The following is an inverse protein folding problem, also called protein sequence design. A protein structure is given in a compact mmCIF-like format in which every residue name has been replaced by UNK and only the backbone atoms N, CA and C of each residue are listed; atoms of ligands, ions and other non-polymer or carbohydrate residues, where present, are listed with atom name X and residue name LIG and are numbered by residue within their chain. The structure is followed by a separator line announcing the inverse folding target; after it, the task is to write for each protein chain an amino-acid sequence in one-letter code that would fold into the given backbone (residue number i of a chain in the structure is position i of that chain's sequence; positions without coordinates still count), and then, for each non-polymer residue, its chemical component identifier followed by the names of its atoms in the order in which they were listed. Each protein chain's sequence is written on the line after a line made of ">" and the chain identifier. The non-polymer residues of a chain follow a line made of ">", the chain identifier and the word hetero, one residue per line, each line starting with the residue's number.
data_IF_522012700138
#
_entry.id   IF_522012700138
#
_cell.length_a   1.000
_cell.length_b   1.000
_cell.length_c   1.000
_cell.angle_alpha   90.00
_cell.angle_beta   90.00
_cell.angle_gamma   90.00
#
_symmetry.space_group_name_H-M   'P 1'
#
loop_
_entity.id
_entity.type
_entity.pdbx_description
1 polymer ?
#
# COMPACT_ATOMS: atom_id res chain seq x y z
N UNK A 1 -21.19 1.73 3.17
CA UNK A 1 -20.42 1.77 2.20
C UNK A 1 -19.28 3.21 2.92
N UNK A 2 -17.61 2.45 3.35
CA UNK A 2 -16.54 2.88 3.42
C UNK A 2 -15.80 3.37 2.02
N UNK A 3 -15.73 4.85 1.59
CA UNK A 3 -14.58 5.19 0.87
C UNK A 3 -13.73 5.53 0.83
N UNK A 4 -12.17 5.17 0.55
CA UNK A 4 -10.77 5.38 0.52
C UNK A 4 -10.26 6.11 -0.30
N UNK A 5 -10.49 7.67 -0.77
CA UNK A 5 -9.93 8.19 -1.47
C UNK A 5 -8.14 7.89 -1.82
N UNK A 6 -7.21 7.56 -2.70
CA UNK A 6 -6.51 7.54 -3.28
C UNK A 6 -5.59 8.57 -3.63
N UNK A 7 -4.31 8.54 -2.81
CA UNK A 7 -2.93 9.49 -3.31
C UNK A 7 -1.72 8.61 -3.75
N UNK A 8 -1.55 8.27 -5.03
CA UNK A 8 -0.42 7.61 -5.86
C UNK A 8 0.82 8.59 -5.63
N UNK A 9 1.53 8.27 -4.39
CA UNK A 9 3.49 9.22 -4.75
C UNK A 9 4.10 8.71 -5.96
N UNK A 10 4.57 10.13 -6.68
CA UNK A 10 5.86 9.42 -7.77
C UNK A 10 6.69 10.54 -7.81
N UNK A 11 8.22 10.92 -7.40
CA UNK A 11 9.06 11.46 -7.25
C UNK A 11 8.41 13.24 -6.22
N UNK A 12 7.50 12.37 -5.06
CA UNK A 12 7.13 13.36 -4.06
C UNK A 12 5.99 13.78 -4.43
N UNK A 13 5.14 13.74 -5.51
CA UNK A 13 4.15 14.21 -6.35
C UNK A 13 2.95 13.57 -6.03
N UNK A 14 1.75 14.21 -6.18
CA UNK A 14 0.64 13.03 -6.33
C UNK A 14 0.00 12.95 -7.94
N UNK A 15 -0.09 11.86 -8.48
CA UNK A 15 -0.12 11.53 -9.72
C UNK A 15 -1.06 10.89 -9.79
N UNK A 16 -1.83 10.70 -10.94
CA UNK A 16 -2.07 9.46 -11.84
C UNK A 16 -1.87 9.04 -12.97
N UNK A 17 -1.84 7.58 -12.65
CA UNK A 17 -0.89 6.67 -13.83
C UNK A 17 -1.97 6.30 -15.13
N UNK A 18 -2.09 6.23 -16.57
CA UNK A 18 -2.98 6.08 -16.99
C UNK A 18 -2.69 4.57 -17.22
N UNK A 19 -4.04 3.46 -16.93
CA UNK A 19 -3.51 2.12 -17.13
C UNK A 19 -2.38 1.27 -16.22
N UNK A 20 -2.17 2.28 -15.31
CA UNK A 20 -0.98 1.62 -14.59
C UNK A 20 0.33 1.96 -15.09
N UNK A 21 0.47 2.71 -16.11
CA UNK A 21 1.65 2.75 -16.98
C UNK A 21 2.97 3.91 -16.14
N UNK A 22 3.74 3.04 -15.52
CA UNK A 22 4.68 4.26 -14.90
C UNK A 22 5.29 5.72 -15.85
N UNK A 23 5.15 5.07 -17.01
CA UNK A 23 5.66 6.31 -17.87
C UNK A 23 4.70 7.37 -18.29
N UNK A 24 3.46 6.92 -17.98
CA UNK A 24 2.03 7.82 -18.43
C UNK A 24 1.64 8.43 -17.06
N UNK A 25 2.50 8.67 -16.84
CA UNK A 25 1.95 9.74 -15.43
C UNK A 25 1.36 10.97 -15.13
N UNK A 26 0.40 11.20 -14.56
CA UNK A 26 0.00 13.22 -14.77
C UNK A 26 0.37 13.41 -13.24
N UNK A 27 0.63 14.71 -13.14
CA UNK A 27 0.89 15.12 -11.69
C UNK A 27 -0.47 16.38 -11.79
N UNK A 28 -1.25 15.96 -10.62
CA UNK A 28 -2.57 16.70 -10.36
C UNK A 28 -2.47 17.99 -9.14
N UNK A 29 -1.13 17.27 -8.01
CA UNK A 29 -1.25 18.10 -7.10
C UNK A 29 0.56 17.69 -6.67
N UNK A 30 1.46 19.05 -6.50
CA UNK A 30 2.25 18.86 -5.95
C UNK A 30 2.88 18.94 -4.26
N UNK A 31 1.42 19.05 -3.70
CA UNK A 31 1.59 18.80 -2.51
C UNK A 31 0.75 17.86 -1.68
N UNK A 32 1.08 16.77 -1.54
CA UNK A 32 0.54 15.82 -0.82
C UNK A 32 0.02 15.78 0.48
N UNK A 33 0.22 16.34 1.35
CA UNK A 33 -0.68 16.95 2.61
C UNK A 33 -1.65 17.58 2.38
N UNK A 34 -1.38 18.73 1.55
CA UNK A 34 -2.42 19.49 0.96
C UNK A 34 -3.76 19.00 -0.03
N UNK A 35 -3.32 17.76 -0.79
CA UNK A 35 -4.43 16.77 -1.07
C UNK A 35 -4.93 16.45 -0.13
N UNK A 36 -4.18 15.58 0.78
CA UNK A 36 -4.67 14.83 1.93
C UNK A 36 -5.81 15.84 2.90
N UNK A 37 -5.52 16.25 3.12
CA UNK A 37 -6.37 17.76 3.52
C UNK A 37 -7.85 18.27 2.95
N UNK A 38 -7.26 17.83 2.03
CA UNK A 38 -9.07 18.58 0.80
C UNK A 38 -9.65 17.41 0.93
N UNK A 39 -9.14 15.89 0.95
CA UNK A 39 -10.06 14.88 0.94
C UNK A 39 -10.58 14.51 2.52
N UNK A 40 -9.95 14.87 3.77
CA UNK A 40 -10.51 14.69 5.13
C UNK A 40 -11.77 16.02 4.79
N UNK A 41 -11.20 17.28 4.98
CA UNK A 41 -12.34 18.09 4.46
C UNK A 41 -13.88 17.51 3.70
N UNK A 42 -13.22 17.18 3.01
CA UNK A 42 -14.92 16.72 2.07
C UNK A 42 -15.22 15.13 2.62
N UNK A 43 -14.84 14.87 4.00
CA UNK A 43 -15.34 14.20 5.07
C UNK A 43 -15.23 12.40 4.39
N UNK A 44 -13.97 12.16 4.42
CA UNK A 44 -13.52 11.17 4.01
C UNK A 44 -12.98 10.36 5.25
N UNK A 45 -13.22 9.23 5.60
CA UNK A 45 -13.35 8.40 6.53
C UNK A 45 -11.49 7.82 6.79
N UNK A 46 -11.03 7.45 5.96
CA UNK A 46 -9.97 6.28 5.40
C UNK A 46 -9.30 7.41 4.06
N UNK A 47 -7.96 7.17 4.04
CA UNK A 47 -6.95 7.40 2.72
C UNK A 47 -6.39 6.54 2.89
N UNK A 48 -6.13 6.07 1.13
CA UNK A 48 -5.31 5.11 0.53
C UNK A 48 -4.29 5.80 -0.18
N UNK A 49 -3.13 5.13 0.20
CA UNK A 49 -1.96 6.07 0.59
C UNK A 49 -0.55 4.68 -0.96
N UNK A 50 -0.28 5.18 -1.73
CA UNK A 50 0.82 4.35 -2.70
C UNK A 50 1.84 4.96 -2.98
N UNK A 51 3.14 4.25 -2.20
CA UNK A 51 4.23 5.14 -2.87
C UNK A 51 5.05 3.81 -4.36
N UNK A 52 4.30 4.38 -5.04
CA UNK A 52 4.51 3.79 -6.41
C UNK A 52 6.31 3.80 -6.57
N UNK A 53 7.09 4.88 -6.37
CA UNK A 53 8.34 4.45 -6.83
C UNK A 53 8.81 3.37 -5.66
N UNK A 54 8.57 3.80 -4.07
CA UNK A 54 8.96 2.47 -3.47
C UNK A 54 8.02 0.77 -3.82
N UNK A 55 7.37 0.59 -4.52
CA UNK A 55 6.55 -0.58 -4.98
C UNK A 55 7.72 -1.18 -6.39
N UNK A 56 8.25 -0.30 -7.03
CA UNK A 56 9.60 -0.85 -7.93
C UNK A 56 11.20 -0.86 -7.50
N UNK A 57 11.06 -0.08 -6.46
CA UNK A 57 12.54 0.22 -5.41
C UNK A 57 12.28 -1.02 -4.28
N UNK A 58 11.19 -1.50 -4.26
CA UNK A 58 11.24 -2.35 -2.88
C UNK A 58 11.45 -2.25 -1.52
N UNK A 59 11.30 -1.00 -1.51
CA UNK A 59 11.89 -0.09 -0.27
C UNK A 59 11.01 1.46 -0.28
N UNK A 60 10.84 1.85 0.55
CA UNK A 60 9.97 3.53 0.73
C UNK A 60 11.17 4.45 -0.01
N UNK A 61 10.36 5.58 -0.49
CA UNK A 61 11.10 6.34 -1.75
C UNK A 61 10.71 7.77 -1.04
N UNK A 62 9.39 7.52 -1.21
CA UNK A 62 8.32 9.14 -0.64
C UNK A 62 8.41 9.48 0.57
N UNK A 63 9.38 9.59 1.09
CA UNK A 63 9.35 9.51 3.13
C UNK A 63 8.64 10.76 3.42
N UNK A 64 9.30 11.70 2.64
CA UNK A 64 9.04 13.49 2.81
C UNK A 64 7.03 13.34 2.77
N UNK A 65 7.05 12.68 1.71
CA UNK A 65 5.54 13.13 1.02
C UNK A 65 4.33 12.57 2.31
N UNK A 66 4.80 10.87 2.33
CA UNK A 66 4.36 10.48 3.41
C UNK A 66 3.46 11.39 4.59
N UNK A 67 4.69 11.39 5.36
CA UNK A 67 5.39 12.20 6.04
C UNK A 67 3.98 13.57 6.56
N UNK A 68 4.68 14.13 5.17
CA UNK A 68 3.15 15.35 4.92
C UNK A 68 2.01 14.73 5.30
N UNK A 69 1.21 13.47 4.47
CA UNK A 69 0.58 13.78 4.37
C UNK A 69 0.06 12.95 6.17
N UNK A 70 0.81 12.34 6.98
CA UNK A 70 0.25 11.74 7.84
C UNK A 70 0.07 13.07 9.08
N UNK A 71 0.82 14.53 8.69
CA UNK A 71 0.72 15.84 9.57
C UNK A 71 -0.62 16.11 9.47
N UNK A 72 -0.85 16.09 8.16
CA UNK A 72 -2.18 17.13 7.35
C UNK A 72 -3.35 16.63 8.19
N UNK A 73 -3.47 15.31 8.42
CA UNK A 73 -4.64 14.43 8.75
C UNK A 73 -5.08 13.83 9.86
N UNK A 74 -6.08 13.58 10.01
CA UNK A 74 -6.79 12.94 11.52
C UNK A 74 -6.90 11.50 10.98
N UNK A 75 -7.56 11.16 10.23
CA UNK A 75 -8.04 10.00 9.27
C UNK A 75 -7.69 9.25 9.66
N UNK A 76 -7.32 7.65 9.25
CA UNK A 76 -6.86 6.76 9.50
C UNK A 76 -6.08 6.15 7.90
N UNK A 77 -5.18 6.41 8.19
CA UNK A 77 -4.21 6.10 6.65
C UNK A 77 -3.78 4.53 6.08
N UNK A 78 -4.00 4.05 5.34
CA UNK A 78 -3.43 2.69 5.40
C UNK A 78 -2.81 2.96 4.22
N UNK A 79 -1.27 2.30 4.01
CA UNK A 79 -0.21 2.81 2.94
C UNK A 79 0.44 1.38 2.27
N UNK A 80 0.41 1.37 0.99
CA UNK A 80 1.21 0.59 0.44
C UNK A 80 2.45 1.32 -0.26
N UNK A 81 3.39 -0.33 -1.52
CA UNK A 81 4.54 0.25 -2.19
C UNK A 81 6.10 0.55 -0.83
N UNK A 82 6.51 -0.94 -1.28
CA UNK A 82 7.94 -1.09 -0.96
C UNK A 82 8.03 -1.23 0.33
N UNK A 83 7.04 -1.94 0.97
CA UNK A 83 6.90 -2.75 2.19
C UNK A 83 7.48 -4.42 2.26
N UNK A 84 8.83 -4.61 2.64
CA UNK A 84 9.00 -6.11 2.31
C UNK A 84 9.59 -6.46 3.55
N UNK A 85 9.83 -6.10 4.86
CA UNK A 85 10.59 -6.41 5.97
C UNK A 85 9.68 -5.71 7.35
N UNK A 86 9.75 -6.18 8.43
CA UNK A 86 9.05 -6.20 9.49
C UNK A 86 9.37 -4.63 10.11
N UNK A 87 10.68 -4.46 9.35
CA UNK A 87 11.06 -2.71 10.30
C UNK A 87 10.82 -1.52 9.62
N UNK A 88 10.14 -2.23 8.43
CA UNK A 88 10.00 -0.84 7.53
C UNK A 88 8.10 -0.98 7.73
N UNK A 89 7.43 -2.01 8.44
CA UNK A 89 6.01 -2.50 8.79
C UNK A 89 6.34 -1.31 10.00
N UNK A 90 6.98 -1.73 11.41
CA UNK A 90 7.09 -1.05 12.18
C UNK A 90 7.37 0.18 12.15
N UNK A 91 8.22 0.93 11.51
CA UNK A 91 8.57 2.07 10.84
C UNK A 91 6.75 2.82 10.56
N UNK A 92 6.55 2.57 9.71
CA UNK A 92 5.35 2.96 9.13
C UNK A 92 3.89 3.24 10.58
N UNK A 93 3.63 1.80 11.38
CA UNK A 93 3.04 2.08 12.06
C UNK A 93 3.62 2.78 13.27
N UNK A 94 4.61 3.12 13.83
CA UNK A 94 4.90 4.17 14.91
C UNK A 94 4.69 5.71 14.53
N UNK A 95 5.15 5.94 12.92
CA UNK A 95 4.93 7.19 12.24
C UNK A 95 3.61 7.29 12.18
N UNK A 96 2.24 6.94 12.59
CA UNK A 96 1.48 6.87 12.76
C UNK A 96 -0.20 6.45 11.42
N UNK A 97 0.35 5.35 10.21
CA UNK A 97 -0.18 4.63 9.87
C UNK A 97 -0.69 3.76 10.31
N UNK A 98 -2.00 3.45 9.66
CA UNK A 98 -2.96 2.77 10.46
C UNK A 98 -3.32 1.49 10.21
N UNK A 99 -2.78 1.26 8.86
CA UNK A 99 -2.58 -0.27 8.36
C UNK A 99 -1.36 -0.34 6.93
N UNK A 100 -0.69 -1.10 6.90
CA UNK A 100 0.40 -1.56 6.03
C UNK A 100 -0.24 -2.41 4.97
N UNK A 101 -0.11 -2.15 3.47
CA UNK A 101 -0.85 -3.01 2.82
C UNK A 101 0.74 -3.54 1.86
N UNK A 102 0.49 -5.15 2.18
CA UNK A 102 1.62 -5.70 1.69
C UNK A 102 1.55 -6.93 0.08
N UNK A 103 1.33 -6.16 -0.84
CA UNK A 103 1.22 -6.95 -2.24
C UNK A 103 2.49 -8.03 -2.62
N UNK A 104 3.32 -7.23 -3.40
CA UNK A 104 4.59 -8.39 -3.70
C UNK A 104 4.93 -9.56 -2.77
N UNK A 105 5.04 -9.14 -1.29
CA UNK A 105 5.46 -9.49 -0.42
C UNK A 105 5.01 -10.36 0.08
N UNK A 106 3.44 -10.43 -0.17
CA UNK A 106 2.79 -11.39 -0.08
C UNK A 106 2.61 -13.29 -0.48
N UNK A 107 3.38 -12.74 -2.24
CA UNK A 107 3.59 -14.02 -2.98
C UNK A 107 4.87 -14.56 -2.88
N UNK A 108 6.48 -13.80 -2.37
CA UNK A 108 7.66 -13.83 -2.31
C UNK A 108 7.98 -14.69 -0.64
N UNK A 109 7.24 -14.18 -0.10
CA UNK A 109 7.22 -14.19 1.38
C UNK A 109 6.27 -14.31 2.31
N UNK A 110 5.77 -15.46 2.15
CA UNK A 110 4.27 -15.21 3.01
C UNK A 110 4.64 -15.93 4.55
N UNK A 111 5.87 -16.22 5.06
CA UNK A 111 6.05 -15.98 6.32
C UNK A 111 6.49 -14.92 7.17
N UNK A 112 7.23 -14.13 6.20
CA UNK A 112 6.77 -12.63 6.64
C UNK A 112 5.09 -12.06 6.79
N UNK A 113 4.66 -12.42 5.77
CA UNK A 113 3.16 -12.26 6.33
C UNK A 113 2.37 -12.56 7.30
N UNK A 114 2.78 -14.05 7.68
CA UNK A 114 2.33 -14.43 8.93
C UNK A 114 3.07 -13.41 10.15
N UNK A 115 4.15 -13.47 10.30
CA UNK A 115 5.16 -12.64 11.26
C UNK A 115 4.75 -11.30 11.26
N UNK A 116 4.47 -11.00 10.60
CA UNK A 116 3.83 -9.51 11.03
C UNK A 116 2.22 -8.80 11.17
N UNK A 117 1.71 -9.96 10.61
CA UNK A 117 -0.04 -10.35 11.33
C UNK A 117 0.06 -10.51 12.27
N UNK A 118 0.69 -11.76 12.45
CA UNK A 118 0.94 -11.82 14.70
C UNK A 118 1.54 -10.77 15.04
N UNK A 119 2.73 -9.70 14.99
CA UNK A 119 3.56 -8.78 15.65
C UNK A 119 2.19 -7.27 15.57
N UNK A 120 1.69 -7.29 14.39
CA UNK A 120 0.57 -5.88 14.08
C UNK A 120 -0.81 -6.13 13.94
N UNK A 121 -1.63 -7.08 14.97
CA UNK A 121 -2.62 -7.65 14.67
C UNK A 121 -3.67 -6.58 14.02
N UNK A 122 -4.55 -6.81 13.28
CA UNK A 122 -5.52 -5.86 12.45
C UNK A 122 -4.95 -4.95 12.19
N UNK A 123 -3.44 -4.35 11.62
CA UNK A 123 -2.51 -3.75 10.98
C UNK A 123 -2.40 -3.61 9.64
N UNK A 124 -1.99 -5.36 9.24
CA UNK A 124 -1.38 -6.32 7.82
C UNK A 124 -2.55 -6.04 6.90
N UNK A 125 -2.72 -5.19 5.84
CA UNK A 125 -4.01 -5.46 4.71
C UNK A 125 -2.58 -7.01 3.47
N UNK A 126 -3.41 -7.68 2.95
CA UNK A 126 -2.95 -7.96 1.98
C UNK A 126 -2.91 -7.26 0.48
N UNK A 127 -2.97 -7.09 -0.33
CA UNK A 127 -3.21 -6.20 -1.94
C UNK A 127 -2.88 -7.85 -2.89
N UNK A 128 -3.87 -7.61 -3.47
CA UNK A 128 -3.54 -8.28 -4.80
C UNK A 128 -4.03 -8.09 -5.51
N UNK A 129 -3.09 -7.60 -6.71
CA UNK A 129 -3.19 -7.37 -7.83
C UNK A 129 -3.51 -8.69 -9.15
N UNK A 130 -3.73 -8.47 -9.65
CA UNK A 130 -4.25 -9.86 -10.49
C UNK A 130 -4.72 -9.20 -12.19
N UNK A 131 -3.60 -9.83 -12.98
CA UNK A 131 -4.34 -9.65 -14.51
C UNK A 131 -3.80 -11.05 -15.03
N UNK A 132 -5.35 -11.56 -16.16
CA UNK A 132 -5.60 -12.38 -16.81
C UNK A 132 -5.72 -14.05 -15.82
N UNK A 133 -5.93 -13.05 -14.37
CA UNK A 133 -6.23 -14.58 -13.41
C UNK A 133 -4.88 -15.09 -12.80
N UNK A 134 -3.93 -13.99 -13.24
CA UNK A 134 -2.78 -14.37 -12.56
C UNK A 134 -2.18 -13.32 -11.33
N UNK A 135 -1.44 -13.23 -10.62
CA UNK A 135 -0.88 -12.21 -9.68
C UNK A 135 0.21 -11.76 -10.45
N UNK A 136 0.33 -10.08 -10.37
CA UNK A 136 0.90 -9.25 -10.88
C UNK A 136 1.61 -8.91 -9.72
N UNK A 137 2.99 -8.21 -9.99
CA UNK A 137 3.62 -7.77 -9.01
C UNK A 137 4.68 -7.30 -9.16
N UNK A 138 5.36 -6.20 -8.27
CA UNK A 138 6.22 -4.95 -8.67
C UNK A 138 5.52 -3.83 -9.27
N UNK A 139 4.95 -3.42 -8.78
CA UNK A 139 3.26 -2.36 -9.57
C UNK A 139 3.20 -2.28 -10.79
N UNK A 140 2.54 -3.92 -11.13
CA UNK A 140 2.10 -4.57 -12.56
C UNK A 140 3.04 -4.50 -13.20
N UNK A 141 4.51 -4.17 -13.21
CA UNK A 141 5.23 -4.41 -13.98
C UNK A 141 5.82 -6.25 -13.97
N UNK A 142 5.71 -7.11 -13.43
CA UNK A 142 5.87 -8.97 -13.81
C UNK A 142 4.43 -9.39 -13.40
N UNK A 143 4.35 -10.21 -14.19
CA UNK A 143 3.80 -11.61 -13.88
C UNK A 143 4.21 -12.47 -13.30
N UNK A 144 3.20 -13.31 -12.34
CA UNK A 144 3.80 -14.78 -11.74
C UNK A 144 3.01 -15.42 -12.22
N UNK A 145 3.41 -16.89 -12.29
CA UNK A 145 2.91 -17.98 -12.70
C UNK A 145 1.84 -18.63 -11.06
N UNK A 146 1.50 -17.57 -10.22
CA UNK A 146 0.70 -18.32 -9.45
C UNK A 146 -0.75 -17.28 -9.52
N UNK A 147 -1.81 -18.68 -9.83
CA UNK A 147 -3.04 -17.98 -9.70
C UNK A 147 -3.46 -17.22 -8.69
N UNK A 148 -4.21 -16.45 -8.94
CA UNK A 148 -4.80 -15.18 -8.32
C UNK A 148 -5.90 -16.29 -6.96
N UNK A 149 -6.67 -16.91 -7.08
CA UNK A 149 -7.18 -18.08 -6.25
C UNK A 149 -6.74 -18.74 -5.24
N UNK A 150 -5.29 -19.17 -5.75
CA UNK A 150 -4.40 -20.03 -4.39
C UNK A 150 -3.63 -19.14 -3.75
N UNK A 151 -3.20 -17.68 -4.33
CA UNK A 151 -2.86 -17.01 -3.35
C UNK A 151 -4.09 -16.02 -2.32
N UNK A 152 -5.28 -16.13 -2.78
CA UNK A 152 -6.74 -15.55 -1.77
C UNK A 152 -7.13 -16.93 -0.83
N UNK A 153 -6.13 -17.35 -1.41
CA UNK A 153 -7.25 -19.10 -0.41
C UNK A 153 -6.46 -20.04 0.68
N UNK A 154 -4.77 -19.45 0.04
CA UNK A 154 -3.50 -19.11 1.31
C UNK A 154 -3.94 -19.01 2.91
N UNK A 155 -3.82 -20.37 3.83
CA UNK A 155 -3.87 -20.48 4.94
C UNK A 155 -3.88 -18.87 5.65
N UNK A 156 -4.64 -17.96 6.26
CA UNK A 156 -4.43 -17.05 6.80
C UNK A 156 -4.21 -17.66 8.62
N UNK A 157 -3.50 -16.33 8.98
CA UNK A 157 -3.47 -16.16 10.62
C UNK A 157 -4.59 -16.90 11.81
N UNK A 158 -5.40 -16.16 10.82
CA UNK A 158 -6.94 -16.68 11.52
C UNK A 158 -7.43 -18.03 11.62
N UNK A 159 -6.59 -18.79 10.14
CA UNK A 159 -7.19 -20.56 10.38
C UNK A 159 -6.18 -21.37 11.35
N UNK A 160 -5.48 -20.99 11.84
CA UNK A 160 -4.11 -21.50 12.68
C UNK A 160 -4.97 -21.75 13.97
N UNK A 161 -5.89 -21.11 14.30
CA UNK A 161 -6.60 -21.23 15.49
C UNK A 161 -7.70 -22.68 15.62
N UNK A 162 -7.80 -23.66 14.54
CA UNK A 162 -8.58 -24.63 14.31
C UNK A 162 -8.03 -25.80 14.87
#
# INVERSE_FOLDING_TARGET
>A
MILFPAIDLKGGNCVRLIKGDMNESTVFNTSPGGQAAIFQSAGCKWLHVVDLDGAFAGRSINNEAIGSIIDSVKCPIQLGGGIRDLKSVEHWINRGISRVILGTAAMKNPEFVKESCKEFPERIVVGIDAREGFVSVEGWAKHSDMNICLLYTSPSPRDSNL
#
